data_IF_967892168300
#
_entry.id   IF_967892168300
#
_cell.length_a   1.000
_cell.length_b   1.000
_cell.length_c   1.000
_cell.angle_alpha   90.00
_cell.angle_beta   90.00
_cell.angle_gamma   90.00
#
_symmetry.space_group_name_H-M   'P 1'
#
loop_
_entity.id
_entity.type
_entity.pdbx_description
1 polymer ?
#
# COMPACT_ATOMS: atom_id res chain seq x y z
N UNK A 1 -6.24 5.54 -17.08
CA UNK A 1 -7.24 4.97 -16.96
C UNK A 1 -8.44 5.91 -16.39
N UNK A 2 -9.36 5.65 -16.93
CA UNK A 2 -10.47 6.67 -16.33
C UNK A 2 -11.14 6.54 -14.87
N UNK A 3 -10.70 5.94 -14.49
CA UNK A 3 -11.09 4.98 -12.96
C UNK A 3 -10.12 5.55 -12.25
N UNK A 4 -9.05 6.10 -12.25
CA UNK A 4 -8.06 6.71 -11.46
C UNK A 4 -7.94 8.10 -11.21
N UNK A 5 -7.86 8.31 -9.91
CA UNK A 5 -7.96 9.92 -9.83
C UNK A 5 -6.78 9.88 -8.89
N UNK A 6 -5.60 10.87 -9.67
CA UNK A 6 -4.48 11.24 -8.66
C UNK A 6 -4.29 11.90 -7.53
N UNK A 7 -3.91 11.47 -6.55
CA UNK A 7 -4.21 11.46 -5.38
C UNK A 7 -2.32 12.49 -5.29
N UNK A 8 -1.55 12.58 -5.20
CA UNK A 8 0.26 12.64 -5.17
C UNK A 8 1.23 12.12 -6.30
N UNK A 9 1.72 12.82 -6.83
CA UNK A 9 2.70 12.37 -7.10
C UNK A 9 3.95 12.72 -7.36
N UNK A 10 5.15 12.16 -7.73
CA UNK A 10 6.19 12.58 -7.15
C UNK A 10 7.18 11.53 -7.59
N UNK A 11 8.58 11.64 -8.10
CA UNK A 11 9.61 10.98 -8.62
C UNK A 11 9.45 9.46 -7.98
N UNK A 12 8.98 9.40 -7.06
CA UNK A 12 9.34 8.30 -6.20
C UNK A 12 7.76 7.17 -6.05
N UNK A 13 7.39 7.94 -6.07
CA UNK A 13 5.87 7.44 -5.84
C UNK A 13 4.39 7.92 -6.45
N UNK A 14 3.41 7.05 -7.04
CA UNK A 14 2.62 7.90 -7.30
C UNK A 14 1.22 7.49 -6.41
N UNK A 15 0.53 8.12 -5.77
CA UNK A 15 -0.94 7.58 -5.49
C UNK A 15 -1.86 7.86 -6.30
N UNK A 16 -2.89 6.77 -6.27
CA UNK A 16 -3.93 7.03 -6.69
C UNK A 16 -4.98 6.68 -6.07
N UNK A 17 -6.70 7.28 -6.15
CA UNK A 17 -7.53 6.47 -6.21
C UNK A 17 -8.28 5.85 -6.80
N UNK A 18 -8.82 4.59 -6.89
CA UNK A 18 -9.35 4.13 -7.96
C UNK A 18 -10.91 4.09 -7.48
N UNK A 19 -11.62 5.16 -8.50
CA UNK A 19 -13.14 5.43 -8.13
C UNK A 19 -14.13 4.49 -8.43
N UNK A 20 -13.72 3.22 -9.49
CA UNK A 20 -14.44 2.16 -9.12
C UNK A 20 -14.69 1.15 -8.16
N UNK A 21 -13.51 0.62 -7.97
CA UNK A 21 -13.14 -0.29 -6.47
C UNK A 21 -13.26 0.84 -5.10
N UNK A 22 -13.22 1.92 -5.00
CA UNK A 22 -12.90 1.92 -3.76
C UNK A 22 -11.65 1.96 -2.71
N UNK A 23 -10.59 2.21 -3.66
CA UNK A 23 -9.62 1.78 -3.11
C UNK A 23 -8.02 3.00 -3.35
N UNK A 24 -7.38 2.72 -2.28
CA UNK A 24 -5.72 3.68 -2.91
C UNK A 24 -5.13 2.51 -3.05
N UNK A 25 -4.31 3.35 -4.54
CA UNK A 25 -3.36 2.26 -4.98
C UNK A 25 -2.29 3.35 -5.43
N UNK A 26 -1.13 2.76 -5.06
CA UNK A 26 0.26 3.11 -4.96
C UNK A 26 1.34 2.07 -5.60
N UNK A 27 2.39 3.37 -6.62
CA UNK A 27 2.85 2.92 -7.81
C UNK A 27 4.53 3.47 -7.21
N UNK A 28 5.18 2.81 -6.89
CA UNK A 28 6.85 2.58 -6.66
C UNK A 28 7.56 2.56 -7.46
N UNK A 29 8.36 3.84 -7.76
CA UNK A 29 9.17 4.26 -9.06
C UNK A 29 10.11 3.27 -8.64
N UNK A 30 11.25 3.01 -9.14
CA UNK A 30 12.68 2.61 -9.40
C UNK A 30 13.63 3.65 -9.15
N UNK A 31 13.49 4.52 -7.94
CA UNK A 31 14.13 5.60 -7.24
C UNK A 31 14.49 5.29 -5.89
N UNK A 32 15.54 5.57 -5.59
CA UNK A 32 15.65 5.17 -4.07
C UNK A 32 15.12 6.49 -3.25
N UNK A 33 14.47 5.87 -2.28
CA UNK A 33 14.10 7.30 -1.44
C UNK A 33 14.39 6.53 0.17
N UNK A 34 14.42 7.41 0.91
CA UNK A 34 14.47 7.23 2.48
C UNK A 34 14.39 8.23 3.16
N UNK A 35 14.50 8.19 4.61
CA UNK A 35 14.14 9.16 5.74
C UNK A 35 12.54 10.25 5.28
N UNK A 36 12.67 11.17 5.53
CA UNK A 36 11.98 12.20 5.64
C UNK A 36 10.47 12.15 4.13
N UNK A 37 11.50 12.17 2.72
CA UNK A 37 10.90 12.28 1.76
C UNK A 37 10.09 10.66 1.88
N UNK A 38 10.59 9.36 1.81
CA UNK A 38 10.10 8.53 2.03
C UNK A 38 8.86 8.51 3.22
N UNK A 39 8.51 8.91 4.21
CA UNK A 39 8.03 9.29 5.35
C UNK A 39 6.69 10.23 5.23
N UNK A 40 6.92 11.43 3.72
CA UNK A 40 6.14 11.93 3.78
C UNK A 40 5.46 11.11 2.81
N UNK A 41 5.95 10.56 1.75
CA UNK A 41 4.84 9.75 0.27
C UNK A 41 3.85 8.69 1.49
N UNK A 42 4.27 8.08 2.63
CA UNK A 42 3.75 7.18 3.48
C UNK A 42 2.63 7.79 4.22
N UNK A 43 2.43 9.03 4.48
CA UNK A 43 2.03 10.29 5.13
C UNK A 43 0.71 10.64 4.26
N UNK A 44 1.31 10.63 3.10
CA UNK A 44 0.57 10.92 1.97
C UNK A 44 -0.91 9.86 1.79
N UNK A 45 -0.18 8.47 2.06
CA UNK A 45 -1.12 7.70 1.64
C UNK A 45 -2.09 7.71 2.90
N UNK A 46 -1.80 7.36 4.21
CA UNK A 46 -2.88 8.23 5.46
C UNK A 46 -3.65 8.86 5.02
N UNK A 47 -3.13 10.06 4.17
CA UNK A 47 -4.12 11.17 4.01
C UNK A 47 -5.02 10.75 2.86
N UNK A 48 -4.63 10.21 1.99
CA UNK A 48 -5.63 9.74 1.05
C UNK A 48 -6.68 8.54 1.18
N UNK A 49 -6.10 7.77 2.15
CA UNK A 49 -7.49 6.76 2.81
C UNK A 49 -7.85 7.61 3.91
N UNK A 50 -7.97 8.65 4.58
CA UNK A 50 -8.92 9.62 5.10
C UNK A 50 -9.54 10.34 4.44
N UNK A 51 -9.34 10.78 3.37
CA UNK A 51 -9.56 11.78 2.50
C UNK A 51 -11.04 10.73 1.80
N UNK A 52 -11.13 9.66 1.41
CA UNK A 52 -11.33 8.79 0.31
C UNK A 52 -12.29 7.63 1.34
N UNK A 53 -12.20 7.59 2.65
CA UNK A 53 -12.75 6.95 3.50
C UNK A 53 -12.66 5.60 2.91
N UNK A 54 -11.24 5.29 2.54
CA UNK A 54 -11.12 3.75 1.92
C UNK A 54 -10.19 2.75 3.07
N UNK A 55 -10.10 1.42 2.99
CA UNK A 55 -9.84 1.00 3.81
C UNK A 55 -8.72 0.17 3.16
N UNK A 56 -8.77 -0.05 1.95
CA UNK A 56 -7.72 -0.98 1.11
C UNK A 56 -6.47 -0.24 0.30
N UNK A 57 -5.42 -0.62 0.56
CA UNK A 57 -3.98 -0.36 -0.03
C UNK A 57 -3.77 -1.29 -1.44
N UNK A 58 -3.83 -1.06 -2.49
CA UNK A 58 -2.78 -2.05 -3.24
C UNK A 58 -1.76 -1.59 -3.77
N UNK A 59 -0.43 -1.77 -3.32
CA UNK A 59 0.54 -1.13 -3.60
C UNK A 59 1.57 -2.09 -4.77
N UNK A 60 1.71 -1.56 -5.67
CA UNK A 60 2.73 -1.83 -6.71
C UNK A 60 4.21 -1.75 -6.23
N UNK A 61 4.96 -2.70 -5.89
CA UNK A 61 6.02 -2.36 -5.47
C UNK A 61 7.52 -3.19 -6.37
N UNK A 62 6.86 -3.70 -7.09
CA UNK A 62 7.30 -4.39 -8.30
C UNK A 62 9.09 -3.71 -8.54
N UNK A 63 9.00 -2.48 -8.16
CA UNK A 63 10.46 -1.29 -8.54
C UNK A 63 11.07 -0.49 -7.44
N UNK A 64 10.25 -1.20 -6.37
CA UNK A 64 10.80 -0.30 -5.32
C UNK A 64 12.05 -0.77 -4.88
N UNK A 65 12.96 0.37 -4.59
CA UNK A 65 13.93 -0.23 -3.88
C UNK A 65 13.99 -0.36 -2.39
N UNK A 66 15.34 -1.41 -1.99
CA UNK A 66 15.14 -1.11 -0.13
C UNK A 66 14.74 -0.40 0.20
N UNK A 67 14.28 -1.08 1.32
CA UNK A 67 13.65 0.32 2.39
C UNK A 67 14.48 0.20 3.44
N UNK A 68 15.05 1.51 4.14
CA UNK A 68 16.01 1.35 4.77
C UNK A 68 15.70 0.98 6.05
N UNK A 69 16.60 0.46 7.41
CA UNK A 69 16.32 -0.09 8.85
C UNK A 69 15.56 1.08 9.36
N UNK A 70 15.83 1.92 9.33
CA UNK A 70 15.25 3.10 10.55
C UNK A 70 13.82 3.61 9.64
N UNK A 71 14.13 3.43 8.30
CA UNK A 71 12.68 3.65 7.71
C UNK A 71 11.00 2.52 8.23
N UNK A 72 11.79 0.93 8.09
CA UNK A 72 11.58 -0.41 8.39
C UNK A 72 10.76 0.04 9.68
N UNK A 73 11.35 0.37 10.93
CA UNK A 73 11.51 0.98 11.96
C UNK A 73 10.15 1.56 12.11
N UNK A 74 10.53 2.85 11.95
CA UNK A 74 9.13 3.80 11.47
C UNK A 74 7.54 3.36 10.79
N UNK A 75 7.84 2.64 10.21
CA UNK A 75 6.46 1.81 9.63
C UNK A 75 5.89 1.21 10.57
N UNK A 76 6.77 0.38 11.53
CA UNK A 76 6.24 -0.30 12.30
C UNK A 76 5.65 0.36 13.62
N UNK A 77 6.38 1.13 13.96
CA UNK A 77 5.74 2.07 15.17
C UNK A 77 5.03 3.50 14.96
N UNK A 78 5.35 4.10 14.10
CA UNK A 78 4.45 5.35 13.54
C UNK A 78 3.25 5.05 12.50
N UNK A 79 3.79 4.72 11.60
CA UNK A 79 2.85 4.54 10.12
C UNK A 79 1.75 3.89 10.18
N UNK A 80 2.00 2.26 10.98
CA UNK A 80 0.83 1.76 10.60
C UNK A 80 -0.34 1.66 11.53
N UNK A 81 0.44 2.28 12.59
CA UNK A 81 -1.00 2.59 14.09
C UNK A 81 -1.34 3.77 13.54
N UNK A 82 -0.57 4.32 13.19
CA UNK A 82 -1.87 6.16 12.22
C UNK A 82 -2.71 5.63 10.98
N UNK A 83 -2.25 4.39 10.65
CA UNK A 83 -2.87 4.19 9.20
C UNK A 83 -3.71 2.94 9.68
N UNK A 84 -3.56 2.55 10.48
CA UNK A 84 -4.83 1.85 11.22
C UNK A 84 -6.18 2.76 11.71
N UNK A 85 -5.54 3.65 12.36
CA UNK A 85 -6.36 4.80 12.91
C UNK A 85 -7.93 5.54 11.93
N UNK A 86 -6.62 5.55 10.51
CA UNK A 86 -7.05 5.94 9.62
C UNK A 86 -8.19 5.16 8.82
N UNK A 87 -8.12 4.14 9.06
CA UNK A 87 -8.87 3.11 8.61
C UNK A 87 -8.48 1.77 7.54
N UNK A 88 -6.69 1.55 7.70
CA UNK A 88 -6.51 0.20 6.78
C UNK A 88 -6.93 -0.61 7.22
N UNK A 89 -7.31 -1.65 6.29
CA UNK A 89 -7.74 -2.88 6.92
C UNK A 89 -7.14 -3.99 6.18
N UNK A 90 -6.97 -3.80 4.61
CA UNK A 90 -6.58 -5.04 3.70
C UNK A 90 -5.22 -4.27 2.63
N UNK A 91 -4.41 -4.65 3.17
CA UNK A 91 -3.28 -4.55 2.04
C UNK A 91 -2.52 -5.41 1.08
N UNK A 92 -3.06 -5.29 -0.23
CA UNK A 92 -2.34 -6.29 -1.49
C UNK A 92 -1.24 -5.66 -1.73
N UNK A 93 -0.06 -6.16 -1.69
CA UNK A 93 1.13 -6.08 -2.76
C UNK A 93 1.41 -6.74 -3.79
N UNK A 94 1.62 -5.55 -4.41
CA UNK A 94 2.40 -6.50 -6.36
C UNK A 94 3.75 -6.54 -6.04
N UNK A 95 4.60 -7.89 -5.85
CA UNK A 95 6.02 -7.90 -5.85
C UNK A 95 6.90 -8.34 -6.92
N UNK A 96 8.16 -8.15 -7.14
CA UNK A 96 9.06 -8.95 -8.26
C UNK A 96 9.76 -10.14 -6.84
N UNK A 97 9.80 -11.20 -7.21
CA UNK A 97 10.19 -12.26 -7.14
C UNK A 97 11.63 -12.11 -6.92
N UNK A 98 12.49 -11.00 -8.18
CA UNK A 98 13.87 -11.02 -8.01
C UNK A 98 14.43 -9.62 -7.27
N UNK A 99 13.53 -9.35 -6.46
CA UNK A 99 14.26 -7.98 -5.90
C UNK A 99 14.24 -7.74 -4.14
N UNK A 100 15.60 -7.58 -4.00
CA UNK A 100 15.64 -7.13 -2.57
C UNK A 100 14.55 -6.57 -1.93
N UNK A 101 13.80 -5.60 -2.05
CA UNK A 101 12.75 -4.90 -1.90
C UNK A 101 11.81 -5.64 -0.95
N UNK A 102 11.65 -6.85 -1.92
CA UNK A 102 10.73 -8.36 -1.85
C UNK A 102 10.74 -8.72 -0.08
N UNK A 103 12.09 -9.30 0.30
CA UNK A 103 12.32 -9.58 1.75
C UNK A 103 11.38 -8.13 2.85
N UNK A 104 12.12 -7.06 2.08
CA UNK A 104 12.24 -5.88 3.31
C UNK A 104 10.26 -5.66 3.28
N UNK A 105 10.11 -5.70 2.63
CA UNK A 105 8.34 -5.63 2.40
C UNK A 105 7.57 -6.61 2.81
N UNK A 106 7.96 -7.81 2.52
CA UNK A 106 7.52 -8.86 3.22
C UNK A 106 7.28 -9.10 5.06
N UNK A 107 8.92 -9.02 5.01
CA UNK A 107 9.16 -8.63 6.66
C UNK A 107 8.55 -7.46 7.19
N UNK A 108 8.09 -6.53 6.84
CA UNK A 108 7.78 -5.20 7.44
C UNK A 108 6.38 -5.68 7.77
N UNK A 109 5.33 -6.65 6.75
CA UNK A 109 3.63 -7.02 6.59
C UNK A 109 3.60 -7.87 7.14
N UNK A 110 4.85 -8.84 7.62
CA UNK A 110 4.67 -10.24 8.12
C UNK A 110 4.31 -9.86 10.12
N UNK A 111 4.96 -8.60 10.34
CA UNK A 111 4.71 -7.72 11.88
C UNK A 111 3.57 -7.50 11.77
N UNK A 112 2.69 -6.73 11.06
CA UNK A 112 1.35 -6.43 11.14
C UNK A 112 0.16 -7.69 11.47
N UNK A 113 -0.75 -6.99 12.78
CA UNK A 113 -1.53 -7.67 13.53
C UNK A 113 -2.67 -8.71 12.32
N UNK A 114 -2.25 -9.51 11.89
CA UNK A 114 -3.32 -9.73 10.63
C UNK A 114 -4.85 -10.04 11.31
N UNK A 115 -5.24 -10.07 12.52
CA UNK A 115 -6.66 -10.05 12.98
C UNK A 115 -7.09 -8.04 12.70
N UNK A 116 -6.31 -7.41 12.85
CA UNK A 116 -6.27 -5.63 12.00
C UNK A 116 -6.56 -5.81 10.67
N UNK A 117 -5.13 -5.84 10.35
CA UNK A 117 -5.05 -5.62 8.50
C UNK A 117 -4.25 -7.14 7.88
N UNK A 118 -5.22 -7.24 7.08
CA UNK A 118 -5.49 -8.85 6.21
C UNK A 118 -3.79 -8.59 4.84
N UNK A 119 -3.06 -9.26 4.97
CA UNK A 119 -2.01 -8.57 3.52
C UNK A 119 -1.79 -9.60 2.89
N UNK A 120 -2.36 -9.47 1.67
CA UNK A 120 -1.84 -10.80 0.36
C UNK A 120 -0.83 -10.29 -0.45
N UNK A 121 -0.33 -11.58 -1.10
CA UNK A 121 1.18 -10.92 -1.65
C UNK A 121 0.77 -11.33 -3.28
N UNK A 122 0.50 -10.60 -4.28
CA UNK A 122 -0.03 -10.89 -5.68
C UNK A 122 1.99 -10.71 -6.40
N UNK A 123 1.24 -11.44 -7.70
CA UNK A 123 2.81 -11.20 -9.17
C UNK A 123 2.24 -10.08 -10.24
N UNK A 124 0.71 -9.60 -9.96
CA UNK A 124 1.00 -8.68 -11.16
C UNK A 124 -0.97 -8.03 -10.55
N UNK A 125 -0.92 -6.77 -11.29
CA UNK A 125 -2.00 -6.07 -10.47
C UNK A 125 -3.35 -6.92 -10.34
N UNK A 126 -3.82 -7.13 -11.99
CA UNK A 126 -5.50 -8.18 -12.42
C UNK A 126 -5.18 -9.05 -11.13
N UNK A 127 -4.07 -9.76 -10.61
CA UNK A 127 -4.71 -10.88 -9.53
C UNK A 127 -4.72 -9.38 -8.34
N UNK A 128 -4.21 -8.83 -7.96
CA UNK A 128 -4.83 -7.95 -6.61
C UNK A 128 -6.02 -7.58 -6.64
N UNK A 129 -6.46 -7.15 -8.21
CA UNK A 129 -8.15 -6.01 -8.14
C UNK A 129 -9.16 -7.08 -8.09
N UNK A 130 -8.48 -8.36 -9.09
CA UNK A 130 -9.62 -9.39 -8.58
C UNK A 130 -10.00 -9.77 -6.79
N UNK A 131 -8.88 -10.21 -6.30
CA UNK A 131 -8.59 -10.33 -4.67
C UNK A 131 -9.99 -9.04 -3.93
N UNK A 132 -9.92 -7.44 -4.60
CA UNK A 132 -10.54 -6.72 -3.99
C UNK A 132 -11.73 -6.56 -4.17
N UNK A 133 -12.41 -7.42 -5.40
CA UNK A 133 -13.55 -7.74 -5.74
C UNK A 133 -13.67 -8.87 -4.98
N UNK A 134 -13.57 -9.60 -4.23
CA UNK A 134 -13.43 -10.97 -3.62
C UNK A 134 -13.73 -10.59 -2.65
N UNK A 135 -13.15 -9.09 -1.36
CA UNK A 135 -13.40 -8.94 -0.41
C UNK A 135 -14.45 -7.75 -0.55
N UNK A 136 -14.94 -7.29 -1.67
CA UNK A 136 -16.05 -6.19 -1.32
C UNK A 136 -17.32 -7.10 -1.55
N UNK A 137 -17.13 -8.20 -2.10
CA UNK A 137 -18.47 -9.16 -2.66
C UNK A 137 -18.66 -9.82 -1.33
N UNK A 138 -17.52 -10.46 -0.44
CA UNK A 138 -18.22 -10.77 1.15
C UNK A 138 -18.55 -10.06 1.87
N UNK A 139 -18.21 -8.56 1.58
CA UNK A 139 -18.55 -7.79 2.66
C UNK A 139 -20.35 -7.24 2.01
N UNK A 140 -20.44 -7.33 1.09
CA UNK A 140 -21.52 -6.85 0.65
C UNK A 140 -22.76 -8.01 1.06
N UNK A 141 -22.06 -9.30 1.22
CA UNK A 141 -23.25 -10.33 1.34
C UNK A 141 -23.89 -10.04 3.03
N UNK A 142 -22.94 -9.87 3.90
CA UNK A 142 -23.22 -9.31 5.07
C UNK A 142 -24.26 -8.23 5.67
#
# INVERSE_FOLDING_TARGET
MPNLEIIFSSDECDIFYNTNLHIVQTFWKGVYVNDEPFRRILDEIINALELKKASIIIADAREMYVISPNDQEWILNSWYPRAVKAGFRYQGLILNKDTFSELAVKTISNQYDSSTVTTQYFNSPSDALEWVKEIQEAGAEK
#
